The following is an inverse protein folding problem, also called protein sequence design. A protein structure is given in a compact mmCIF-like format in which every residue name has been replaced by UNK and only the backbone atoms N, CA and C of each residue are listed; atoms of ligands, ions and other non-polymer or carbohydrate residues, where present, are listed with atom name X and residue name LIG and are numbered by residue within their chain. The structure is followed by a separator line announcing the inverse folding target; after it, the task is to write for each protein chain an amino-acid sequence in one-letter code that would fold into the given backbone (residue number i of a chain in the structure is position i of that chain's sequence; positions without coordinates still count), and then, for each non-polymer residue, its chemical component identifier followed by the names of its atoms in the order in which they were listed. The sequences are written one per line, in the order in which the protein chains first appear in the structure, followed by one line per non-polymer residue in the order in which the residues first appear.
data_IF_810426254189
#
_entry.id   IF_810426254189
#
_cell.length_a   1.000
_cell.length_b   1.000
_cell.length_c   1.000
_cell.angle_alpha   90.00
_cell.angle_beta   90.00
_cell.angle_gamma   90.00
#
_symmetry.space_group_name_H-M   'P 1'
#
loop_
_entity.id
_entity.type
_entity.pdbx_description
1 polymer ?
#
# COMPACT_ATOMS: atom_id res chain seq x y z
N UNK A 1 16.77 2.33 27.33
CA UNK A 1 16.19 3.24 28.08
C UNK A 1 17.26 4.40 28.18
N UNK A 2 16.61 5.36 26.62
CA UNK A 2 17.24 6.76 26.66
C UNK A 2 16.65 7.91 27.50
N UNK A 3 17.04 8.40 28.47
CA UNK A 3 16.32 9.45 29.04
C UNK A 3 16.52 10.21 28.12
N UNK A 4 15.25 11.06 28.36
CA UNK A 4 14.73 12.40 27.19
C UNK A 4 15.80 13.59 28.09
N UNK A 5 17.16 13.72 27.23
CA UNK A 5 17.79 14.95 26.93
C UNK A 5 17.24 15.92 26.87
N UNK A 6 16.90 16.74 28.23
CA UNK A 6 16.56 18.23 28.44
C UNK A 6 17.45 18.99 27.72
N UNK A 7 16.78 19.66 26.64
CA UNK A 7 17.69 20.57 25.91
C UNK A 7 17.88 21.97 26.58
N UNK A 8 19.01 22.16 26.75
CA UNK A 8 19.69 23.59 27.48
C UNK A 8 19.05 24.29 26.36
N UNK A 9 19.02 25.46 27.41
CA UNK A 9 18.61 26.90 26.76
C UNK A 9 19.45 28.17 25.71
N UNK A 10 20.76 26.80 25.58
CA UNK A 10 21.37 27.00 24.18
C UNK A 10 21.33 26.43 23.41
N UNK A 11 20.92 24.94 23.38
CA UNK A 11 20.46 24.09 22.05
C UNK A 11 19.24 24.76 21.35
N UNK A 12 17.98 25.18 22.83
CA UNK A 12 17.09 26.12 22.07
C UNK A 12 17.31 27.14 21.15
N UNK A 13 18.49 27.81 21.80
CA UNK A 13 18.23 29.07 21.17
C UNK A 13 19.59 28.82 19.67
N UNK A 14 19.97 28.16 19.63
CA UNK A 14 20.85 27.56 18.33
C UNK A 14 19.52 27.11 17.33
N UNK A 15 18.54 26.57 17.78
CA UNK A 15 17.49 26.01 16.96
C UNK A 15 16.46 27.14 16.63
N UNK A 16 16.64 28.00 17.03
CA UNK A 16 15.61 29.52 16.56
C UNK A 16 16.61 30.38 16.29
N UNK A 17 17.61 30.78 16.21
CA UNK A 17 18.86 31.30 15.36
C UNK A 17 18.75 30.58 13.89
N UNK A 18 18.66 29.42 13.53
CA UNK A 18 18.91 28.71 12.14
C UNK A 18 17.81 28.91 11.33
N UNK A 19 16.59 29.66 11.88
CA UNK A 19 15.47 29.14 11.09
C UNK A 19 14.57 30.09 10.73
N UNK A 20 14.43 29.87 9.41
CA UNK A 20 13.35 30.82 8.06
C UNK A 20 12.07 31.49 8.84
N UNK A 21 11.90 32.34 9.08
CA UNK A 21 10.57 33.07 9.67
C UNK A 21 9.51 32.83 8.63
N UNK A 22 8.29 31.87 9.01
CA UNK A 22 7.18 31.40 8.27
C UNK A 22 6.91 30.39 8.24
N UNK A 23 7.71 29.10 7.64
CA UNK A 23 7.48 27.83 7.74
C UNK A 23 6.95 27.04 8.56
N UNK A 24 7.60 27.07 10.41
CA UNK A 24 7.43 26.20 10.84
C UNK A 24 6.56 27.10 12.55
N UNK A 25 5.39 26.18 12.80
CA UNK A 25 4.56 26.97 13.74
C UNK A 25 5.28 25.74 15.23
N UNK A 26 5.62 26.45 16.57
CA UNK A 26 5.18 25.61 17.91
C UNK A 26 4.29 26.22 18.71
N UNK A 27 3.22 25.17 19.05
CA UNK A 27 2.25 24.90 20.48
C UNK A 27 2.76 24.53 21.81
N UNK A 28 1.87 25.23 22.83
CA UNK A 28 2.39 24.37 23.95
C UNK A 28 1.03 23.11 24.06
N UNK A 29 0.91 22.09 24.58
CA UNK A 29 0.17 21.43 24.61
C UNK A 29 -0.85 21.42 25.61
N UNK A 30 -0.49 22.25 26.77
CA UNK A 30 -1.73 22.58 27.55
C UNK A 30 -2.16 23.81 26.72
N UNK A 31 -1.66 24.38 25.90
CA UNK A 31 -2.58 25.36 25.35
C UNK A 31 -3.54 24.74 23.92
N UNK A 32 -4.63 26.16 23.74
CA UNK A 32 -5.94 25.82 23.07
C UNK A 32 -5.63 26.84 21.79
N UNK A 33 -4.71 26.39 20.70
CA UNK A 33 -4.85 27.21 19.59
C UNK A 33 -6.26 26.99 18.74
N UNK A 34 -6.59 28.16 18.10
CA UNK A 34 -7.49 28.97 17.67
C UNK A 34 -7.65 29.03 15.83
N UNK A 35 -6.35 28.66 15.79
CA UNK A 35 -5.88 28.38 14.42
C UNK A 35 -5.84 29.87 13.38
N UNK A 36 -6.23 31.18 14.14
CA UNK A 36 -5.62 32.68 14.20
C UNK A 36 -4.49 32.54 14.12
N UNK A 37 -3.68 33.58 13.26
CA UNK A 37 -2.68 34.17 13.53
C UNK A 37 -2.15 34.39 14.78
N UNK A 38 -1.88 33.26 15.70
CA UNK A 38 -1.60 33.97 17.14
C UNK A 38 -0.02 33.91 17.24
N UNK A 39 0.39 35.24 16.57
CA UNK A 39 1.59 35.58 17.17
C UNK A 39 2.43 34.57 17.77
N UNK A 40 3.89 33.76 17.43
CA UNK A 40 4.57 33.97 18.38
C UNK A 40 4.65 33.84 19.42
N UNK A 41 3.93 32.85 19.92
CA UNK A 41 4.07 32.05 21.74
C UNK A 41 5.95 31.91 22.11
N UNK A 42 6.09 33.03 22.69
CA UNK A 42 7.49 33.09 22.72
C UNK A 42 7.56 31.52 23.02
N UNK A 43 8.97 30.85 22.90
CA UNK A 43 9.68 30.29 22.78
C UNK A 43 9.39 29.90 24.25
N UNK A 44 9.89 30.43 24.87
CA UNK A 44 9.80 30.58 26.86
C UNK A 44 8.71 29.83 26.96
N UNK A 45 7.33 30.27 26.46
CA UNK A 45 6.38 29.66 26.92
C UNK A 45 6.11 27.93 26.39
N UNK A 46 6.39 27.80 25.05
CA UNK A 46 6.75 26.69 24.62
C UNK A 46 7.47 25.46 24.99
N UNK A 47 8.31 25.87 25.81
CA UNK A 47 8.94 24.54 27.04
C UNK A 47 8.73 24.57 28.09
N UNK A 48 7.52 25.27 28.60
CA UNK A 48 6.89 24.76 30.23
C UNK A 48 6.81 23.32 30.25
N UNK A 49 7.30 22.38 31.42
CA UNK A 49 6.82 21.97 31.82
C UNK A 49 5.66 20.91 31.93
N UNK A 50 5.14 20.59 31.13
CA UNK A 50 3.72 19.84 31.28
C UNK A 50 3.50 18.63 32.41
N UNK A 51 2.23 18.97 32.88
CA UNK A 51 1.79 17.70 33.80
C UNK A 51 1.22 16.41 33.26
N UNK A 52 1.01 16.70 32.28
CA UNK A 52 0.04 15.59 31.32
C UNK A 52 0.85 15.32 30.28
N UNK A 53 2.13 14.59 30.23
CA UNK A 53 2.43 14.78 29.04
C UNK A 53 2.20 13.88 27.75
N UNK A 54 2.33 13.80 26.63
CA UNK A 54 2.25 12.81 25.28
C UNK A 54 3.10 11.93 25.22
N UNK A 55 1.92 10.58 25.14
CA UNK A 55 2.08 9.31 24.93
C UNK A 55 1.96 8.91 23.74
N UNK A 56 1.29 8.97 22.97
CA UNK A 56 0.97 8.86 21.27
C UNK A 56 0.38 9.89 20.40
N UNK A 57 1.07 10.04 19.18
CA UNK A 57 0.50 10.91 18.25
C UNK A 57 0.29 10.22 16.91
N UNK A 58 -0.95 10.94 15.99
CA UNK A 58 -0.94 9.95 14.90
C UNK A 58 -1.31 11.27 13.75
N UNK A 59 -1.29 11.57 12.91
CA UNK A 59 -1.61 12.52 11.51
C UNK A 59 -2.54 11.82 10.36
N UNK A 60 -2.87 12.93 9.42
CA UNK A 60 -2.83 12.48 8.64
C UNK A 60 -2.90 13.91 7.11
N UNK A 61 -3.30 14.08 6.44
CA UNK A 61 -2.78 15.51 4.95
C UNK A 61 -3.71 16.71 5.85
N UNK A 62 -5.23 16.18 6.62
CA UNK A 62 -6.07 16.68 7.25
C UNK A 62 -5.68 17.11 8.64
N UNK A 63 -5.20 16.28 9.59
CA UNK A 63 -6.13 16.12 11.04
C UNK A 63 -4.90 15.55 11.63
N UNK A 64 -4.23 16.03 12.90
CA UNK A 64 -3.18 15.62 13.67
C UNK A 64 -4.17 15.14 15.32
N UNK A 65 -3.58 13.85 15.94
CA UNK A 65 -4.08 13.46 16.77
C UNK A 65 -3.07 13.55 17.95
N UNK A 66 -3.32 13.96 19.29
CA UNK A 66 -2.57 13.78 20.22
C UNK A 66 -2.87 13.09 21.33
N UNK A 67 -2.21 11.92 21.74
CA UNK A 67 -2.51 11.12 23.21
C UNK A 67 -2.44 11.50 24.17
N UNK A 68 -2.52 11.95 25.18
CA UNK A 68 -1.98 12.49 26.60
C UNK A 68 -2.03 10.83 27.30
N UNK A 69 -1.17 11.34 28.79
CA UNK A 69 -0.80 10.31 29.98
C UNK A 69 -2.05 10.20 30.41
N UNK A 70 -2.80 11.42 30.71
CA UNK A 70 -4.35 11.45 31.67
C UNK A 70 -5.42 10.43 30.54
N UNK A 71 -5.26 9.77 29.26
CA UNK A 71 -6.44 9.15 28.53
C UNK A 71 -6.98 10.37 27.66
N UNK A 72 -6.32 11.66 28.12
CA UNK A 72 -7.17 12.85 27.03
C UNK A 72 -6.83 12.66 25.76
N UNK A 73 -7.65 12.82 24.42
CA UNK A 73 -7.36 12.65 23.04
C UNK A 73 -7.54 14.03 22.29
N UNK A 74 -6.77 14.67 21.83
CA UNK A 74 -6.70 15.76 21.19
C UNK A 74 -6.61 15.94 19.83
N UNK A 75 -7.94 16.38 18.75
CA UNK A 75 -8.31 15.95 17.18
C UNK A 75 -7.57 17.52 16.97
N UNK A 76 -6.57 17.78 16.53
CA UNK A 76 -6.49 19.42 15.40
C UNK A 76 -6.53 19.20 14.07
N UNK A 77 -7.11 20.85 13.75
CA UNK A 77 -7.03 20.63 11.97
C UNK A 77 -5.72 20.67 11.42
N UNK A 78 -5.66 20.33 10.05
CA UNK A 78 -4.00 20.52 9.54
C UNK A 78 -4.39 21.77 8.61
N UNK A 79 -3.33 22.52 7.96
CA UNK A 79 -2.05 22.98 8.74
C UNK A 79 -2.73 24.15 9.54
N UNK A 80 -3.68 24.69 10.20
CA UNK A 80 -3.72 25.45 10.89
C UNK A 80 -3.79 25.22 12.41
N UNK A 81 -3.22 24.07 12.64
CA UNK A 81 -3.48 23.07 14.23
C UNK A 81 -4.63 24.15 15.10
N UNK A 82 -5.20 24.09 14.46
CA UNK A 82 -6.71 24.43 15.36
C UNK A 82 -7.65 23.25 16.18
N UNK A 83 -7.33 23.25 17.77
CA UNK A 83 -8.21 22.11 18.52
C UNK A 83 -9.80 21.73 17.77
N UNK A 84 -10.31 21.41 17.43
CA UNK A 84 -11.35 20.83 16.37
C UNK A 84 -12.18 19.96 18.09
N UNK A 85 -12.03 18.99 18.41
CA UNK A 85 -12.27 18.38 19.50
C UNK A 85 -11.40 17.58 20.46
N UNK A 86 -11.83 16.97 21.97
CA UNK A 86 -11.07 16.81 23.03
C UNK A 86 -11.90 15.46 22.91
N UNK A 87 -11.49 14.12 23.44
CA UNK A 87 -12.37 13.14 23.74
C UNK A 87 -11.19 12.43 24.97
N UNK A 88 -11.92 11.60 25.51
CA UNK A 88 -11.43 11.08 26.81
C UNK A 88 -11.36 9.55 26.54
N UNK A 89 -10.24 8.88 26.91
CA UNK A 89 -9.94 7.11 27.11
C UNK A 89 -9.89 7.09 28.26
N UNK A 90 -10.29 5.86 28.66
CA UNK A 90 -10.28 5.07 30.38
C UNK A 90 -8.90 4.88 30.61
N UNK A 91 -8.32 4.88 29.97
CA UNK A 91 -6.37 4.32 29.85
C UNK A 91 -5.48 5.28 29.18
N UNK A 92 -4.44 4.87 29.48
CA UNK A 92 -3.25 5.24 28.11
C UNK A 92 -3.32 4.67 27.31
N UNK A 93 -2.79 5.50 25.72
CA UNK A 93 -2.80 5.23 24.57
C UNK A 93 -1.58 4.74 24.27
N UNK A 94 -0.67 3.25 23.94
CA UNK A 94 0.07 3.36 23.36
C UNK A 94 0.37 3.27 22.18
N UNK A 95 -0.51 3.09 21.02
CA UNK A 95 -0.44 3.00 19.71
C UNK A 95 -1.83 3.85 19.28
N UNK A 96 -1.72 4.15 18.38
CA UNK A 96 -2.91 5.34 17.37
C UNK A 96 -2.46 5.30 16.45
N UNK A 97 -3.69 4.69 15.46
CA UNK A 97 -3.72 4.85 14.05
C UNK A 97 -4.97 5.37 13.66
N UNK A 98 -4.79 6.52 12.53
CA UNK A 98 -6.26 6.60 11.76
C UNK A 98 -6.13 5.92 10.39
N UNK A 99 -7.59 5.79 9.84
CA UNK A 99 -8.30 5.05 9.05
C UNK A 99 -7.59 6.19 7.92
N UNK A 100 -7.60 5.53 6.37
CA UNK A 100 -7.25 6.44 5.02
C UNK A 100 -8.10 7.25 4.84
N UNK A 101 -9.24 7.73 5.13
CA UNK A 101 -10.32 8.26 5.26
C UNK A 101 -10.53 9.82 6.46
N UNK A 102 -9.78 9.22 7.67
CA UNK A 102 -9.98 9.82 8.94
C UNK A 102 -11.03 9.66 9.65
N UNK A 103 -11.54 8.79 9.23
CA UNK A 103 -12.61 8.76 10.12
C UNK A 103 -13.23 7.99 11.27
N UNK A 104 -12.17 7.40 11.35
CA UNK A 104 -12.47 6.48 13.07
C UNK A 104 -10.66 6.15 13.15
N UNK A 105 -10.33 5.99 14.19
CA UNK A 105 -9.37 6.17 15.44
C UNK A 105 -9.32 4.63 15.60
N UNK A 106 -7.80 3.95 15.48
CA UNK A 106 -7.38 2.94 16.51
C UNK A 106 -6.82 3.00 17.47
N UNK A 107 -6.96 2.68 18.56
CA UNK A 107 -6.18 2.93 19.55
C UNK A 107 -5.81 1.45 20.39
N UNK A 108 -4.58 1.43 21.16
CA UNK A 108 -4.51 0.39 21.84
C UNK A 108 -3.95 0.66 22.84
N UNK A 109 -4.51 0.42 24.15
CA UNK A 109 -4.04 1.14 25.30
C UNK A 109 -2.78 0.31 25.68
N UNK A 110 -2.25 0.76 27.03
CA UNK A 110 -1.06 0.08 27.82
C UNK A 110 -1.28 -1.35 28.33
N UNK A 111 -2.53 -1.56 28.14
CA UNK A 111 -2.99 -2.83 28.79
C UNK A 111 -3.03 -4.31 27.67
N UNK A 112 -2.73 -3.34 26.59
CA UNK A 112 -3.30 -4.30 25.45
C UNK A 112 -4.59 -4.61 25.15
N UNK A 113 -5.75 -3.68 24.89
CA UNK A 113 -6.99 -3.73 24.97
C UNK A 113 -7.15 -2.43 23.38
N UNK A 114 -7.57 -3.08 22.31
CA UNK A 114 -7.65 -2.36 21.15
C UNK A 114 -9.17 -2.06 21.48
N UNK A 115 -9.57 -0.40 20.91
CA UNK A 115 -11.05 -0.17 20.82
C UNK A 115 -10.70 1.05 19.38
N UNK A 116 -11.90 1.08 18.76
CA UNK A 116 -12.06 1.92 17.96
C UNK A 116 -12.96 3.16 18.16
N UNK A 117 -12.59 4.40 17.83
CA UNK A 117 -13.27 5.59 17.93
C UNK A 117 -13.51 6.49 16.34
N UNK A 118 -15.07 6.44 16.61
CA UNK A 118 -15.52 7.34 15.27
C UNK A 118 -14.98 8.49 15.47
N UNK A 119 -14.66 9.14 14.67
CA UNK A 119 -14.37 10.37 14.93
C UNK A 119 -15.09 11.40 14.12
N UNK A 120 -16.23 11.07 13.15
CA UNK A 120 -17.44 11.53 12.42
C UNK A 120 -18.49 11.55 13.26
N UNK A 121 -18.69 10.64 13.83
CA UNK A 121 -20.11 9.95 14.34
C UNK A 121 -21.01 11.69 15.08
N UNK A 122 -22.19 12.23 14.62
CA UNK A 122 -23.07 12.73 14.88
C UNK A 122 -24.41 11.41 14.65
N UNK A 123 -24.05 10.16 14.65
CA UNK A 123 -25.09 9.04 14.56
C UNK A 123 -26.31 9.41 14.91
N UNK A 124 -27.40 9.38 14.91
CA UNK A 124 -28.57 9.51 15.72
C UNK A 124 -29.11 7.83 15.34
N UNK A 125 -28.63 7.00 16.58
CA UNK A 125 -29.16 5.61 16.50
C UNK A 125 -30.55 5.31 16.42
N UNK A 126 -31.35 4.42 16.23
CA UNK A 126 -32.62 4.24 16.20
C UNK A 126 -33.15 4.77 17.19
N UNK A 127 -32.82 4.30 18.07
CA UNK A 127 -32.94 4.66 20.05
C UNK A 127 -33.23 6.26 20.39
N UNK A 128 -32.97 7.06 19.11
CA UNK A 128 -32.82 8.28 19.50
C UNK A 128 -31.46 9.02 20.31
N UNK A 129 -30.71 8.08 20.78
CA UNK A 129 -29.49 8.50 21.32
C UNK A 129 -28.58 9.49 20.11
N UNK A 130 -27.82 10.35 20.29
CA UNK A 130 -27.02 10.75 19.79
C UNK A 130 -25.63 9.71 20.11
N UNK A 131 -25.08 9.26 18.92
CA UNK A 131 -23.62 8.58 19.57
C UNK A 131 -22.75 9.76 19.05
N UNK A 132 -22.29 10.44 20.39
CA UNK A 132 -21.31 11.29 20.34
C UNK A 132 -19.92 10.91 19.38
N UNK A 133 -19.33 12.35 18.81
CA UNK A 133 -17.96 11.84 18.22
C UNK A 133 -16.86 11.70 19.06
N UNK A 134 -16.16 10.36 19.18
CA UNK A 134 -15.36 10.04 20.01
C UNK A 134 -15.81 9.28 21.16
N UNK A 135 -16.94 8.34 20.69
CA UNK A 135 -17.38 7.92 21.65
C UNK A 135 -17.17 6.26 21.19
N UNK A 136 -15.95 5.10 21.85
CA UNK A 136 -16.31 3.90 21.52
C UNK A 136 -16.94 3.29 20.45
N UNK A 137 -16.69 2.46 19.49
CA UNK A 137 -17.46 1.69 18.90
C UNK A 137 -17.56 0.99 19.99
N UNK A 138 -18.89 -0.32 19.80
CA UNK A 138 -18.75 -1.64 20.57
C UNK A 138 -17.46 -2.47 19.77
N UNK A 139 -16.30 -2.12 19.70
CA UNK A 139 -15.32 -3.13 19.61
C UNK A 139 -14.33 -3.10 20.31
N UNK A 140 -14.22 -4.23 20.80
CA UNK A 140 -13.01 -4.25 22.05
C UNK A 140 -12.28 -5.61 22.31
N UNK A 141 -11.17 -5.72 21.70
CA UNK A 141 -10.03 -6.65 21.51
C UNK A 141 -9.42 -6.68 22.62
N UNK A 142 -8.70 -8.04 23.80
CA UNK A 142 -7.85 -8.11 24.14
C UNK A 142 -6.66 -8.69 24.37
N UNK A 143 -5.32 -8.37 24.63
CA UNK A 143 -3.98 -9.36 23.97
C UNK A 143 -3.64 -8.75 22.35
N UNK A 144 -4.02 -7.44 21.98
CA UNK A 144 -3.78 -6.62 20.98
C UNK A 144 -2.41 -6.27 21.08
N UNK A 145 -1.36 -6.38 20.25
CA UNK A 145 -0.18 -6.12 19.96
C UNK A 145 0.63 -4.98 19.18
N UNK A 146 -0.34 -5.60 17.75
CA UNK A 146 -0.15 -4.82 16.27
C UNK A 146 -1.33 -4.09 15.93
N UNK A 147 -1.57 -3.56 15.01
CA UNK A 147 -2.43 -2.93 14.16
C UNK A 147 -2.03 -2.11 12.87
N UNK A 148 -3.02 -2.16 12.08
CA UNK A 148 -2.97 -1.50 10.38
C UNK A 148 -4.08 -1.27 10.00
N UNK A 149 -4.38 -0.29 9.54
CA UNK A 149 -5.84 -0.24 8.57
C UNK A 149 -4.97 0.09 7.28
N UNK A 150 -6.15 -0.55 6.27
CA UNK A 150 -6.09 -0.43 4.81
C UNK A 150 -5.82 0.53 4.47
N UNK A 151 -4.82 1.14 3.50
CA UNK A 151 -4.31 2.21 2.78
C UNK A 151 -5.60 2.91 1.69
N UNK A 152 -5.94 1.77 0.81
CA UNK A 152 -6.99 2.08 -0.08
C UNK A 152 -8.72 1.47 0.21
N UNK A 153 -9.20 1.14 1.66
CA UNK A 153 -9.80 0.95 1.80
C UNK A 153 -10.35 1.39 3.42
N UNK A 154 -11.10 2.20 3.82
CA UNK A 154 -11.61 2.51 5.44
C UNK A 154 -12.09 1.65 6.15
N UNK A 155 -12.72 0.91 6.04
CA UNK A 155 -13.40 -0.59 6.05
C UNK A 155 -12.31 -1.52 6.50
N UNK A 156 -11.29 -1.80 6.20
CA UNK A 156 -10.60 -2.92 6.13
C UNK A 156 -9.22 -2.65 7.27
N UNK A 157 -8.93 -3.70 8.24
CA UNK A 157 -7.94 -3.95 9.06
C UNK A 157 -7.58 -4.95 9.47
N UNK A 158 -5.93 -5.07 9.66
CA UNK A 158 -5.55 -6.12 10.20
C UNK A 158 -4.92 -6.18 11.33
N UNK A 159 -5.54 -6.86 12.63
CA UNK A 159 -4.35 -6.96 13.99
C UNK A 159 -4.15 -8.32 14.78
N UNK A 160 -2.94 -7.62 15.06
CA UNK A 160 -2.35 -9.27 15.66
C UNK A 160 -2.78 -9.26 17.09
N UNK A 161 -3.49 -10.41 17.67
CA UNK A 161 -3.69 -11.04 18.87
C UNK A 161 -3.04 -12.18 19.01
N UNK A 162 -2.21 -12.39 19.94
CA UNK A 162 -1.42 -13.31 20.82
C UNK A 162 -0.58 -13.74 19.64
N UNK A 163 -0.71 -15.13 19.15
CA UNK A 163 0.21 -15.82 17.51
C UNK A 163 -1.00 -16.22 16.67
N UNK A 164 -2.34 -14.80 16.51
CA UNK A 164 -2.86 -14.45 15.29
C UNK A 164 -3.02 -13.76 14.39
N UNK A 165 -2.72 -13.28 13.38
CA UNK A 165 -3.82 -12.09 12.58
C UNK A 165 -5.19 -12.16 12.39
N UNK A 166 -5.63 -11.31 13.03
CA UNK A 166 -7.14 -11.12 12.44
C UNK A 166 -7.39 -10.08 11.18
N UNK A 167 -7.84 -10.41 10.43
CA UNK A 167 -8.58 -9.19 9.22
C UNK A 167 -9.72 -8.75 9.57
N UNK A 168 -10.28 -8.09 9.62
CA UNK A 168 -11.86 -7.08 9.91
C UNK A 168 -11.98 -6.24 8.72
N UNK A 169 -13.41 -6.85 8.59
CA UNK A 169 -14.17 -6.07 7.29
C UNK A 169 -14.66 -5.27 8.29
N UNK A 170 -15.59 -3.89 8.29
CA UNK A 170 -15.80 -3.23 9.41
C UNK A 170 -15.54 -4.01 10.83
N UNK A 171 -16.61 -4.80 11.57
CA UNK A 171 -16.74 -5.15 12.83
C UNK A 171 -16.63 -6.79 12.86
N UNK A 172 -16.70 -7.29 11.86
CA UNK A 172 -16.77 -8.71 11.00
C UNK A 172 -15.00 -9.09 10.93
N UNK A 173 -14.60 -10.21 11.91
CA UNK A 173 -13.69 -10.78 11.89
C UNK A 173 -13.69 -12.12 10.92
N UNK A 174 -12.47 -11.85 9.77
CA UNK A 174 -12.24 -13.14 9.04
C UNK A 174 -11.40 -14.44 9.85
N UNK A 175 -11.35 -15.23 9.03
CA UNK A 175 -10.28 -16.47 9.53
C UNK A 175 -9.41 -16.44 9.94
N UNK A 176 -8.97 -16.41 11.35
CA UNK A 176 -7.68 -15.93 11.70
C UNK A 176 -6.50 -17.05 11.47
N UNK A 177 -5.72 -16.36 10.94
CA UNK A 177 -4.53 -16.46 10.47
C UNK A 177 -3.24 -16.73 11.28
N UNK A 178 -3.10 -17.87 11.25
CA UNK A 178 -1.68 -18.04 12.56
C UNK A 178 -0.29 -17.59 12.16
N UNK A 179 0.29 -16.46 12.78
CA UNK A 179 1.67 -16.11 12.31
C UNK A 179 2.09 -14.72 13.61
N UNK A 180 3.50 -14.99 13.68
CA UNK A 180 3.98 -13.89 14.84
C UNK A 180 4.53 -13.09 13.80
N UNK A 181 4.16 -12.41 12.98
CA UNK A 181 4.95 -11.59 11.78
C UNK A 181 3.92 -10.09 12.31
N UNK A 182 5.21 -9.24 11.89
CA UNK A 182 4.44 -7.41 12.32
C UNK A 182 4.03 -7.18 11.52
N UNK A 183 3.00 -6.61 11.50
CA UNK A 183 2.04 -6.63 10.14
C UNK A 183 2.89 -4.91 9.48
N UNK A 184 3.21 -4.99 8.16
CA UNK A 184 4.23 -3.85 7.26
C UNK A 184 2.96 -2.79 6.59
N UNK A 185 2.61 -3.42 6.01
CA UNK A 185 1.48 -2.93 4.94
C UNK A 185 0.24 -3.90 4.80
N UNK A 186 -0.86 -2.81 4.76
CA UNK A 186 -2.01 -3.51 4.12
C UNK A 186 -2.72 -2.60 2.77
N UNK A 187 -2.25 -3.25 1.79
CA UNK A 187 -3.24 -2.75 0.24
C UNK A 187 -3.23 -3.65 -0.37
N UNK A 188 -4.30 -3.16 -1.22
CA UNK A 188 -4.47 -4.15 -2.62
C UNK A 188 -4.94 -5.44 -1.99
N UNK A 189 -5.53 -5.69 -0.95
CA UNK A 189 -6.39 -7.18 -0.08
C UNK A 189 -5.12 -8.11 0.22
N UNK A 190 -4.03 -7.32 0.37
CA UNK A 190 -2.99 -8.13 0.55
C UNK A 190 -2.17 -7.33 2.01
N UNK A 191 -1.95 -7.87 3.20
CA UNK A 191 -0.66 -7.93 4.28
C UNK A 191 0.59 -7.96 4.29
N UNK A 192 1.21 -7.35 3.92
CA UNK A 192 2.67 -7.35 3.79
C UNK A 192 3.34 -7.58 5.37
N UNK A 193 4.04 -8.69 6.01
CA UNK A 193 4.66 -8.96 7.39
C UNK A 193 5.39 -9.71 6.91
N UNK A 194 6.28 -8.88 8.30
CA UNK A 194 7.75 -9.80 8.01
C UNK A 194 8.01 -10.11 9.82
N UNK A 195 8.54 -11.47 9.84
CA UNK A 195 9.61 -12.34 10.78
C UNK A 195 10.36 -11.32 11.38
N UNK A 196 10.16 -10.84 12.33
CA UNK A 196 11.07 -9.36 12.86
C UNK A 196 12.34 -10.21 13.87
N UNK A 197 11.83 -11.15 14.57
CA UNK A 197 12.59 -11.88 15.02
C UNK A 197 13.42 -13.06 14.55
N UNK A 198 13.18 -13.79 13.25
CA UNK A 198 14.07 -14.29 12.52
C UNK A 198 15.02 -12.88 11.64
N UNK A 199 15.03 -11.85 11.17
CA UNK A 199 15.81 -11.08 11.10
C UNK A 199 16.91 -10.53 12.47
N UNK A 200 16.12 -10.09 12.98
CA UNK A 200 16.70 -10.21 14.06
C UNK A 200 18.43 -11.11 14.34
N UNK A 201 18.35 -12.31 14.15
CA UNK A 201 19.04 -13.25 14.07
C UNK A 201 20.48 -12.79 13.05
N UNK A 202 20.14 -12.06 12.15
CA UNK A 202 21.13 -11.91 11.65
C UNK A 202 20.79 -10.87 10.35
N UNK A 203 21.04 -9.59 11.26
CA UNK A 203 20.63 -8.02 10.81
C UNK A 203 21.09 -7.51 9.57
N UNK A 204 22.64 -7.85 9.38
CA UNK A 204 23.46 -7.46 8.22
C UNK A 204 23.36 -8.20 6.60
N UNK A 205 22.31 -9.39 7.08
CA UNK A 205 22.13 -9.77 5.98
C UNK A 205 20.71 -10.45 5.93
N UNK A 206 19.66 -9.23 5.87
CA UNK A 206 18.21 -9.87 6.27
C UNK A 206 17.36 -10.88 4.83
N UNK A 207 17.08 -11.60 4.93
CA UNK A 207 16.67 -13.33 3.81
C UNK A 207 14.85 -12.35 3.53
N UNK A 208 14.90 -12.24 1.87
CA UNK A 208 13.30 -11.95 1.59
C UNK A 208 12.68 -12.74 1.92
N UNK A 209 12.92 -14.27 2.57
CA UNK A 209 11.84 -15.21 2.94
C UNK A 209 10.98 -14.81 4.53
N UNK A 210 11.52 -13.57 4.63
CA UNK A 210 11.45 -13.19 6.04
C UNK A 210 10.05 -12.07 6.08
N UNK A 211 9.89 -11.64 4.70
CA UNK A 211 8.71 -11.04 4.59
C UNK A 211 7.38 -12.02 3.71
N UNK A 212 6.38 -12.09 4.49
CA UNK A 212 5.22 -13.05 4.22
C UNK A 212 4.75 -11.81 4.07
N UNK A 213 3.53 -12.53 2.47
CA UNK A 213 2.59 -11.32 2.16
C UNK A 213 1.61 -12.52 2.23
N UNK A 214 0.41 -12.07 2.81
CA UNK A 214 -1.23 -12.78 2.94
C UNK A 214 -2.14 -12.13 2.23
N UNK A 215 -2.72 -12.53 1.27
CA UNK A 215 -4.27 -12.69 0.54
C UNK A 215 -5.26 -12.85 1.81
N UNK A 216 -5.74 -11.47 1.83
CA UNK A 216 -7.02 -11.89 2.57
C UNK A 216 -8.12 -12.79 2.14
N UNK A 217 -9.32 -12.77 2.71
CA UNK A 217 -10.55 -13.73 2.08
C UNK A 217 -10.62 -13.16 0.65
N UNK A 218 -11.25 -12.51 0.58
CA UNK A 218 -11.89 -11.83 -0.49
C UNK A 218 -11.24 -11.95 -1.40
N UNK A 219 -9.69 -12.04 -1.83
CA UNK A 219 -8.77 -11.97 -2.84
C UNK A 219 -8.86 -13.82 -2.99
N UNK A 220 -8.79 -14.36 -2.16
CA UNK A 220 -8.57 -15.63 -2.18
C UNK A 220 -9.49 -16.55 -2.63
N UNK A 221 -11.07 -16.06 -2.29
CA UNK A 221 -12.34 -16.67 -2.68
C UNK A 221 -12.47 -16.36 -3.89
N UNK A 222 -11.84 -15.12 -4.47
CA UNK A 222 -12.20 -14.64 -5.76
C UNK A 222 -11.37 -15.20 -6.50
N UNK A 223 -9.73 -15.43 -6.26
CA UNK A 223 -8.87 -16.53 -7.63
C UNK A 223 -9.65 -17.98 -7.19
N UNK A 224 -10.07 -18.47 -6.14
CA UNK A 224 -10.51 -19.80 -6.77
C UNK A 224 -12.40 -20.07 -7.19
N UNK A 225 -12.55 -18.79 -7.31
CA UNK A 225 -13.99 -18.79 -8.12
C UNK A 225 -13.39 -18.51 -9.36
N UNK A 226 -12.76 -17.80 -9.73
CA UNK A 226 -12.03 -17.72 -11.05
C UNK A 226 -11.46 -19.58 -11.92
N UNK A 227 -10.73 -19.74 -11.07
CA UNK A 227 -10.02 -21.12 -11.72
C UNK A 227 -11.08 -22.07 -11.69
N UNK A 228 -12.02 -22.45 -10.65
CA UNK A 228 -12.68 -23.13 -10.19
C UNK A 228 -14.24 -23.36 -10.96
N UNK A 229 -15.17 -22.31 -11.01
CA UNK A 229 -16.07 -22.21 -11.32
C UNK A 229 -16.18 -21.58 -12.64
N UNK A 230 -15.90 -20.07 -13.31
CA UNK A 230 -15.23 -19.47 -14.11
C UNK A 230 -15.68 -17.92 -13.75
N UNK A 231 -15.15 -17.61 -14.80
CA UNK A 231 -15.21 -15.22 -14.93
C UNK A 231 -16.28 -14.61 -14.69
N UNK A 232 -18.12 -15.45 -15.51
CA UNK A 232 -19.28 -15.00 -15.03
C UNK A 232 -19.62 -15.00 -13.32
N UNK A 233 -19.53 -16.06 -12.77
CA UNK A 233 -19.56 -16.04 -11.44
C UNK A 233 -19.04 -15.26 -10.77
N UNK A 234 -17.27 -15.26 -10.99
CA UNK A 234 -16.47 -14.37 -10.44
C UNK A 234 -16.51 -12.85 -10.66
N UNK A 235 -17.18 -12.71 -11.92
CA UNK A 235 -17.38 -11.03 -12.28
C UNK A 235 -18.74 -10.48 -11.14
N UNK A 236 -20.15 -11.27 -11.12
CA UNK A 236 -20.53 -10.95 -9.85
C UNK A 236 -20.23 -11.13 -8.75
N UNK A 237 -19.20 -12.04 -8.09
CA UNK A 237 -18.88 -11.86 -6.81
C UNK A 237 -18.17 -10.29 -6.45
N UNK A 238 -17.26 -9.81 -7.98
CA UNK A 238 -16.38 -8.53 -7.60
C UNK A 238 -17.44 -7.97 -7.81
N UNK A 239 -18.47 -7.81 -8.31
CA UNK A 239 -19.79 -6.45 -8.62
C UNK A 239 -20.37 -6.56 -7.09
N UNK A 240 -20.75 -7.55 -5.96
CA UNK A 240 -21.10 -7.55 -5.12
C UNK A 240 -20.04 -7.17 -4.12
N UNK A 241 -18.55 -6.85 -4.25
CA UNK A 241 -17.97 -6.49 -3.39
C UNK A 241 -16.55 -5.63 -3.86
N UNK A 242 -16.74 -4.36 -4.84
CA UNK A 242 -15.95 -3.62 -5.83
C UNK A 242 -14.84 -4.01 -4.73
N UNK A 243 -13.27 -4.08 -5.32
CA UNK A 243 -12.15 -3.59 -5.22
C UNK A 243 -11.31 -3.86 -6.36
N UNK A 244 -10.33 -2.31 -7.00
CA UNK A 244 -9.26 -2.43 -7.91
C UNK A 244 -9.00 -3.58 -8.27
N UNK A 245 -7.90 -4.21 -7.10
CA UNK A 245 -6.85 -5.54 -7.28
C UNK A 245 -8.19 -6.51 -7.51
N UNK A 246 -9.36 -6.43 -7.18
CA UNK A 246 -10.29 -7.91 -7.50
C UNK A 246 -10.53 -7.60 -9.32
N UNK A 247 -10.55 -6.73 -9.71
CA UNK A 247 -11.10 -5.96 -10.73
C UNK A 247 -9.94 -6.61 -11.81
N UNK A 248 -8.76 -6.21 -10.89
CA UNK A 248 -7.48 -6.51 -12.39
C UNK A 248 -7.29 -7.86 -12.34
N UNK A 249 -7.68 -8.42 -10.79
CA UNK A 249 -7.43 -10.36 -11.40
C UNK A 249 -8.58 -10.65 -12.29
N UNK A 250 -9.53 -10.26 -12.19
CA UNK A 250 -10.60 -10.57 -13.35
C UNK A 250 -10.32 -10.07 -14.73
N UNK A 251 -9.53 -9.08 -15.22
CA UNK A 251 -9.02 -8.54 -16.27
C UNK A 251 -7.95 -9.83 -16.72
N UNK A 252 -6.84 -9.79 -15.57
CA UNK A 252 -6.11 -10.20 -16.10
C UNK A 252 -6.63 -12.39 -16.55
N UNK A 253 -7.38 -12.82 -16.00
CA UNK A 253 -7.89 -14.03 -16.01
C UNK A 253 -8.73 -14.28 -17.17
N UNK A 254 -9.57 -12.77 -17.44
CA UNK A 254 -10.35 -12.87 -19.18
C UNK A 254 -9.48 -12.49 -20.15
N UNK A 255 -8.05 -11.72 -19.77
CA UNK A 255 -7.14 -11.72 -20.95
C UNK A 255 -6.50 -13.14 -21.38
N UNK A 256 -6.05 -14.14 -20.46
CA UNK A 256 -5.69 -15.08 -20.54
C UNK A 256 -7.03 -16.38 -21.38
N UNK A 257 -8.14 -15.96 -20.99
CA UNK A 257 -9.20 -17.04 -21.59
C UNK A 257 -9.51 -15.85 -23.07
N UNK A 258 -9.13 -15.02 -23.53
CA UNK A 258 -9.42 -14.42 -25.00
C UNK A 258 -10.50 -13.33 -24.66
N UNK A 259 -11.23 -13.41 -23.76
CA UNK A 259 -12.33 -12.70 -23.27
C UNK A 259 -12.56 -11.50 -23.10
N UNK A 260 -11.63 -10.68 -24.46
CA UNK A 260 -11.67 -9.28 -24.78
C UNK A 260 -13.06 -8.60 -23.87
N UNK A 261 -14.34 -8.87 -23.65
CA UNK A 261 -15.28 -7.77 -23.21
C UNK A 261 -14.93 -7.87 -22.17
N UNK A 262 -14.99 -8.73 -20.84
CA UNK A 262 -15.18 -8.71 -19.94
C UNK A 262 -13.70 -8.36 -19.29
N UNK A 263 -12.86 -8.33 -20.16
CA UNK A 263 -11.14 -8.10 -20.19
C UNK A 263 -11.44 -6.28 -20.08
N UNK A 264 -11.91 -5.69 -20.91
CA UNK A 264 -12.02 -4.28 -21.37
C UNK A 264 -13.08 -3.71 -20.22
N UNK A 265 -14.59 -4.13 -19.77
CA UNK A 265 -15.14 -3.54 -18.78
C UNK A 265 -14.68 -4.11 -17.38
N UNK A 266 -13.78 -4.72 -17.16
CA UNK A 266 -12.74 -5.12 -15.79
C UNK A 266 -11.61 -4.22 -15.41
N UNK A 267 -11.00 -3.89 -16.47
CA UNK A 267 -9.95 -2.40 -16.45
C UNK A 267 -10.82 -1.31 -16.68
N UNK A 268 -11.85 -0.98 -16.75
CA UNK A 268 -12.54 0.53 -17.00
C UNK A 268 -12.42 0.55 -15.55
N UNK A 269 -13.13 -0.54 -14.52
CA UNK A 269 -13.11 -0.35 -13.15
C UNK A 269 -11.78 -0.10 -12.49
N UNK A 270 -10.83 -0.59 -13.26
CA UNK A 270 -9.73 -0.43 -12.38
C UNK A 270 -9.26 1.21 -12.70
N UNK A 271 -9.60 1.57 -13.52
CA UNK A 271 -8.80 2.81 -14.59
C UNK A 271 -7.69 2.56 -15.37
N UNK A 272 -7.56 1.41 -15.41
CA UNK A 272 -6.49 1.01 -16.00
C UNK A 272 -6.52 1.15 -17.28
N UNK A 273 -5.93 1.95 -17.88
CA UNK A 273 -5.83 2.74 -19.52
C UNK A 273 -4.93 2.24 -20.09
N UNK A 274 -3.78 2.09 -19.98
CA UNK A 274 -2.70 0.82 -20.81
C UNK A 274 -3.44 -0.51 -21.04
N UNK A 275 -4.58 -0.86 -20.06
CA UNK A 275 -4.92 -1.87 -20.29
C UNK A 275 -5.98 -2.26 -21.15
N UNK A 276 -6.89 -1.03 -21.37
CA UNK A 276 -8.26 -0.93 -22.24
C UNK A 276 -7.51 -0.59 -23.51
N UNK A 277 -6.44 0.11 -23.99
CA UNK A 277 -5.92 0.19 -24.93
C UNK A 277 -5.07 -1.19 -25.68
N UNK A 278 -4.41 -1.71 -24.52
CA UNK A 278 -4.35 -3.20 -24.61
C UNK A 278 -5.26 -3.79 -25.69
N UNK A 279 -6.01 -3.96 -25.18
CA UNK A 279 -7.34 -5.27 -25.44
C UNK A 279 -7.95 -4.65 -26.65
N UNK A 280 -8.06 -3.05 -26.74
CA UNK A 280 -8.45 -2.87 -28.16
C UNK A 280 -7.41 -3.40 -29.02
N UNK A 281 -6.47 -3.11 -29.16
CA UNK A 281 -5.19 -3.75 -30.04
C UNK A 281 -5.04 -5.19 -30.44
N UNK A 282 -5.61 -6.06 -29.30
CA UNK A 282 -5.80 -7.60 -29.47
C UNK A 282 -7.04 -7.59 -30.12
N UNK A 283 -8.20 -6.86 -30.56
CA UNK A 283 -9.20 -6.80 -30.93
C UNK A 283 -9.00 -6.54 -32.27
N UNK A 284 -8.15 -5.62 -32.34
CA UNK A 284 -7.84 -5.81 -33.94
C UNK A 284 -7.15 -6.88 -34.71
N UNK A 285 -6.37 -8.15 -34.41
CA UNK A 285 -5.69 -8.77 -34.43
C UNK A 285 -6.68 -9.84 -34.66
N UNK A 286 -6.23 -10.44 -36.10
CA UNK A 286 -7.19 -11.22 -36.71
C UNK A 286 -7.36 -12.96 -36.21
N UNK A 287 -5.80 -13.30 -36.11
CA UNK A 287 -5.03 -14.89 -35.55
C UNK A 287 -5.24 -14.87 -33.99
N UNK A 288 -5.92 -15.60 -33.54
CA UNK A 288 -5.99 -16.09 -31.68
C UNK A 288 -4.73 -16.73 -31.43
N UNK A 289 -4.03 -16.84 -32.39
CA UNK A 289 -2.46 -17.49 -31.32
C UNK A 289 -1.85 -16.45 -31.28
N UNK A 290 -1.91 -15.59 -32.41
CA UNK A 290 -0.96 -14.00 -32.43
C UNK A 290 -1.52 -13.15 -30.95
N UNK A 291 -2.63 -13.48 -30.97
CA UNK A 291 -3.39 -12.66 -29.50
C UNK A 291 -2.78 -13.46 -28.54
N UNK A 292 -2.73 -14.66 -27.66
CA UNK A 292 -2.08 -15.47 -27.03
C UNK A 292 -0.89 -15.39 -26.75
N UNK A 293 -0.05 -15.38 -28.31
CA UNK A 293 1.50 -14.43 -28.00
C UNK A 293 1.81 -13.16 -27.23
N UNK A 294 0.94 -11.96 -27.47
CA UNK A 294 1.04 -10.64 -27.16
C UNK A 294 0.24 -10.81 -25.76
N UNK A 295 -0.85 -11.49 -25.45
CA UNK A 295 -1.14 -11.91 -23.93
C UNK A 295 0.27 -12.19 -23.38
N UNK A 296 0.67 -13.18 -23.21
CA UNK A 296 2.26 -13.73 -22.85
C UNK A 296 3.39 -12.78 -22.66
N UNK A 297 4.01 -11.94 -23.29
CA UNK A 297 4.58 -10.88 -23.56
C UNK A 297 3.71 -9.54 -22.74
N UNK A 298 2.39 -9.16 -22.59
CA UNK A 298 1.97 -8.55 -21.49
C UNK A 298 2.21 -8.68 -20.38
N UNK A 299 1.91 -10.24 -20.32
CA UNK A 299 2.44 -10.99 -18.46
C UNK A 299 3.79 -10.78 -18.28
N UNK A 300 4.55 -10.84 -19.28
CA UNK A 300 6.12 -10.56 -19.00
C UNK A 300 6.56 -12.32 -19.15
N UNK A 301 5.86 -13.09 -19.70
CA UNK A 301 6.47 -14.34 -19.86
C UNK A 301 7.18 -14.41 -21.46
N UNK A 302 8.26 -13.43 -21.35
CA UNK A 302 8.70 -13.34 -22.97
C UNK A 302 9.42 -14.09 -23.81
N UNK A 303 9.60 -15.62 -22.84
CA UNK A 303 10.19 -16.78 -23.61
C UNK A 303 9.30 -17.58 -24.03
N UNK A 304 7.77 -17.37 -23.15
CA UNK A 304 7.09 -17.96 -23.61
C UNK A 304 6.19 -17.47 -25.00
N UNK A 305 5.62 -15.93 -24.99
CA UNK A 305 5.90 -15.06 -26.55
C UNK A 305 6.80 -15.69 -27.51
N UNK A 306 7.79 -15.70 -27.26
CA UNK A 306 8.78 -15.47 -28.37
C UNK A 306 8.73 -17.17 -29.21
N UNK A 307 8.40 -17.92 -28.45
CA UNK A 307 8.40 -19.72 -28.66
C UNK A 307 7.08 -19.15 -29.48
N UNK A 308 5.81 -18.66 -29.21
CA UNK A 308 4.88 -18.74 -29.66
C UNK A 308 4.83 -17.95 -31.13
N UNK A 309 5.43 -16.88 -31.32
CA UNK A 309 5.34 -16.04 -32.70
C UNK A 309 7.23 -17.25 -33.92
N UNK A 310 7.34 -17.95 -33.20
CA UNK A 310 8.25 -18.87 -34.16
C UNK A 310 7.67 -19.69 -34.47
N UNK A 311 6.63 -20.54 -33.22
CA UNK A 311 5.95 -21.49 -34.17
C UNK A 311 4.57 -20.88 -35.06
N UNK A 312 4.51 -19.86 -35.44
CA UNK A 312 3.85 -19.14 -35.81
C UNK A 312 4.30 -18.78 -37.23
N UNK A 313 5.97 -19.01 -37.74
CA UNK A 313 7.19 -18.62 -38.58
C UNK A 313 6.96 -17.18 -38.56
N UNK A 314 6.66 -16.06 -37.27
CA UNK A 314 6.40 -14.69 -37.24
C UNK A 314 7.81 -14.79 -36.41
N UNK A 315 8.97 -14.94 -36.84
CA UNK A 315 10.61 -14.47 -36.33
C UNK A 315 10.67 -12.82 -36.52
N UNK A 316 9.99 -12.37 -37.43
CA UNK A 316 10.35 -10.73 -37.22
C UNK A 316 9.44 -10.16 -36.18
N UNK A 317 8.14 -10.69 -35.78
CA UNK A 317 7.45 -10.40 -34.37
C UNK A 317 8.79 -11.02 -32.85
N UNK A 318 9.32 -11.98 -32.86
CA UNK A 318 9.94 -12.42 -32.12
C UNK A 318 11.30 -11.74 -31.51
N UNK A 319 11.53 -11.00 -33.35
CA UNK A 319 13.03 -10.15 -33.22
C UNK A 319 12.89 -8.94 -32.61
N UNK A 320 11.54 -8.26 -32.99
CA UNK A 320 10.97 -6.84 -32.49
C UNK A 320 10.59 -7.24 -31.08
N UNK A 321 9.83 -8.02 -30.55
CA UNK A 321 9.85 -8.37 -29.21
C UNK A 321 11.35 -8.02 -28.54
N UNK A 322 12.48 -8.87 -28.46
CA UNK A 322 13.66 -9.25 -27.65
C UNK A 322 14.31 -7.14 -27.94
N UNK A 323 13.95 -6.78 -29.30
CA UNK A 323 14.91 -5.18 -29.27
C UNK A 323 13.94 -4.32 -28.18
N UNK A 324 12.44 -4.38 -28.36
CA UNK A 324 12.06 -3.21 -27.20
C UNK A 324 12.36 -4.11 -25.76
N UNK A 325 12.53 -4.95 -25.44
CA UNK A 325 13.28 -5.76 -24.24
C UNK A 325 14.52 -4.90 -24.13
N UNK A 326 15.49 -4.98 -25.16
CA UNK A 326 17.13 -4.51 -25.09
C UNK A 326 17.81 -5.95 -25.21
N UNK A 327 17.19 -6.41 -25.06
CA UNK A 327 17.93 -7.77 -25.04
C UNK A 327 18.79 -8.52 -26.71
N UNK A 328 19.67 -7.99 -27.00
CA UNK A 328 20.47 -7.88 -28.47
C UNK A 328 20.89 -9.10 -28.16
N UNK A 329 21.66 -9.66 -27.05
CA UNK A 329 22.41 -11.42 -27.31
C UNK A 329 20.88 -12.55 -27.90
N UNK A 330 19.31 -12.06 -27.44
CA UNK A 330 18.59 -13.07 -28.10
C UNK A 330 18.03 -12.44 -29.83
N UNK A 331 18.45 -11.36 -29.90
CA UNK A 331 18.15 -10.59 -31.47
C UNK A 331 19.14 -11.30 -32.06
N UNK A 332 20.11 -11.32 -31.74
CA UNK A 332 21.19 -11.89 -32.53
C UNK A 332 21.17 -13.30 -33.07
N UNK A 333 20.92 -13.99 -31.88
CA UNK A 333 20.81 -15.60 -31.91
C UNK A 333 19.82 -16.02 -32.71
N UNK A 334 18.16 -15.46 -32.65
CA UNK A 334 17.21 -15.13 -33.33
C UNK A 334 17.32 -15.12 -35.20
N UNK A 335 18.19 -13.79 -35.37
CA UNK A 335 18.95 -13.74 -36.57
C UNK A 335 19.52 -14.93 -37.41
N UNK A 336 20.76 -15.46 -36.65
CA UNK A 336 21.58 -16.36 -36.58
C UNK A 336 20.92 -17.59 -37.12
N UNK A 337 19.88 -17.77 -36.33
CA UNK A 337 18.75 -19.15 -36.76
C UNK A 337 18.09 -19.47 -37.72
N UNK A 338 18.00 -17.99 -38.93
CA UNK A 338 16.98 -18.38 -40.00
C UNK A 338 17.68 -18.55 -41.20
N UNK A 339 17.09 -19.16 -41.51
CA UNK A 339 17.72 -19.64 -42.74
C UNK A 339 17.23 -18.40 -44.08
N UNK A 340 17.88 -17.67 -44.29
CA UNK A 340 17.39 -16.45 -45.18
C UNK A 340 18.24 -15.21 -44.54
N UNK A 341 19.22 -14.60 -45.80
CA UNK A 341 19.94 -13.70 -45.39
C UNK A 341 19.42 -11.72 -44.65
N UNK A 342 19.76 -12.83 -43.33
CA UNK A 342 19.60 -11.66 -42.36
C UNK A 342 19.85 -9.88 -42.95
N UNK A 343 18.83 -9.26 -42.60
CA UNK A 343 18.39 -7.82 -42.74
C UNK A 343 19.89 -7.41 -42.32
N UNK A 344 20.89 -6.99 -42.96
CA UNK A 344 22.61 -6.60 -42.38
C UNK A 344 22.33 -4.86 -41.59
N UNK A 345 21.14 -4.65 -41.83
CA UNK A 345 21.01 -3.24 -40.92
C UNK A 345 20.88 -3.50 -39.49
N UNK A 346 19.76 -4.82 -40.01
CA UNK A 346 19.01 -5.14 -38.03
C UNK A 346 20.30 -6.19 -37.22
N UNK A 347 21.31 -6.51 -37.96
CA UNK A 347 22.47 -7.26 -37.55
C UNK A 347 23.52 -6.32 -36.55
N UNK A 348 23.75 -5.39 -37.57
CA UNK A 348 24.80 -3.72 -37.45
C UNK A 348 24.37 -3.13 -36.08
N UNK A 349 22.92 -3.32 -36.22
CA UNK A 349 22.11 -2.71 -35.14
C UNK A 349 21.80 -3.49 -33.99
N UNK A 350 21.98 -5.12 -34.30
CA UNK A 350 22.21 -6.07 -33.19
C UNK A 350 23.82 -5.63 -32.20
N UNK A 351 24.71 -5.69 -32.72
CA UNK A 351 26.16 -5.41 -32.80
C UNK A 351 26.10 -4.32 -32.07
N UNK A 352 25.87 -3.30 -32.51
CA UNK A 352 25.76 -2.15 -31.72
C UNK A 352 25.54 -2.00 -30.33
N UNK A 353 24.01 -2.47 -30.08
CA UNK A 353 23.07 -2.68 -28.58
C UNK A 353 24.26 -3.39 -27.59
N UNK A 354 24.93 -4.85 -28.61
CA UNK A 354 25.93 -5.60 -27.73
C UNK A 354 26.96 -4.53 -26.99
N UNK A 355 27.43 -4.10 -27.94
CA UNK A 355 29.09 -3.23 -27.50
C UNK A 355 28.53 -2.25 -26.37
N UNK A 356 27.30 -1.31 -26.97
CA UNK A 356 26.98 -0.53 -25.48
C UNK A 356 26.65 -0.83 -24.49
N UNK A 357 26.16 -2.17 -24.26
CA UNK A 357 26.09 -3.15 -23.31
C UNK A 357 27.26 -3.40 -22.21
N UNK A 358 28.00 -3.59 -22.97
CA UNK A 358 29.76 -4.04 -22.66
C UNK A 358 30.01 -2.41 -22.12
N UNK A 359 30.54 -1.31 -22.68
CA UNK A 359 30.36 -0.36 -22.44
C UNK A 359 30.43 0.44 -21.06
N UNK A 360 28.64 0.13 -20.98
CA UNK A 360 28.21 0.78 -19.74
C UNK A 360 28.52 0.20 -18.71
N UNK A 361 28.67 -1.32 -18.57
CA UNK A 361 29.53 -1.75 -17.78
C UNK A 361 30.91 -1.84 -17.29
N UNK A 362 31.83 -1.06 -18.45
CA UNK A 362 33.00 -0.76 -18.13
C UNK A 362 33.68 -2.75 -18.42
N UNK A 363 33.56 -3.23 -18.60
CA UNK A 363 33.81 -4.85 -19.53
C UNK A 363 34.67 -4.73 -20.75
N UNK A 364 35.67 -4.21 -20.76
CA UNK A 364 36.15 -4.45 -22.12
C UNK A 364 37.73 -4.93 -22.50
N UNK A 365 37.29 -6.13 -21.53
CA UNK A 365 38.33 -7.16 -22.21
C UNK A 365 37.18 -8.35 -21.47
N UNK A 366 37.41 -9.58 -22.64
CA UNK A 366 36.81 -10.60 -22.69
C UNK A 366 36.69 -11.91 -21.82
#
# INVERSE_FOLDING_TARGET
YRVAKKLTALEINQVTKTKKEGRERFYHIDSNPSGASDSCTHPSKSFTPTRDPICSITATDKTLIVARESGSVLKYSLPNVSLIQKFSLNSRAFYLSLNCNSSRLAVIDISGVMTLLDLEARSITDDGSQVGAGDPSRFERKDVWDMKWANDNPDLFAMMEKTRMYVFRNLDPEEPIQTSGYICSFEDLEIKSVLLDEIMKDPERPNKDNLINFEIRSLRDSRALIEKVGIEDASQFIEDNPHPRLWRLLAEAALQKLDLKTAEEAFVHCKDYPGILFVKRLGNLQSEPMKQAEVAAYFGRFEEAERMYLDMDRRDLAINLRIKLGDWFKVLQLLKSGSGAGDDALLQQAYIGIGDYFSDRQKWCF
#
